data_IF_915393905054
#
_entry.id   IF_915393905054
#
_cell.length_a   1.000
_cell.length_b   1.000
_cell.length_c   1.000
_cell.angle_alpha   90.00
_cell.angle_beta   90.00
_cell.angle_gamma   90.00
#
_symmetry.space_group_name_H-M   'P 1'
#
loop_
_entity.id
_entity.type
_entity.pdbx_description
1 polymer ?
#
# COMPACT_ATOMS: atom_id res chain seq x y z
N UNK A 1 -27.09 7.49 7.89
CA UNK A 1 -26.54 8.09 9.00
C UNK A 1 -25.09 7.52 9.40
N UNK A 2 -24.47 6.67 9.15
CA UNK A 2 -23.23 5.88 9.32
C UNK A 2 -22.32 6.50 8.59
N UNK A 3 -21.79 7.52 8.84
CA UNK A 3 -20.02 7.82 9.24
C UNK A 3 -19.45 6.77 9.92
N UNK A 4 -18.40 6.16 9.91
CA UNK A 4 -17.98 5.57 10.40
C UNK A 4 -16.79 6.11 10.84
N UNK A 5 -16.82 6.53 12.52
CA UNK A 5 -16.01 7.81 12.95
C UNK A 5 -14.97 6.83 13.01
N UNK A 6 -14.15 5.70 12.61
CA UNK A 6 -13.11 5.56 12.66
C UNK A 6 -12.06 5.82 11.67
N UNK A 7 -12.21 6.93 11.40
CA UNK A 7 -10.70 7.54 10.46
C UNK A 7 -10.58 7.00 8.89
N UNK A 8 -12.15 7.18 8.31
CA UNK A 8 -12.61 6.95 7.00
C UNK A 8 -12.22 6.20 6.33
N UNK A 9 -11.61 4.43 6.86
CA UNK A 9 -11.35 3.34 6.36
C UNK A 9 -12.70 2.46 6.15
N UNK A 10 -13.07 1.82 5.01
CA UNK A 10 -13.88 0.83 4.73
C UNK A 10 -13.72 -0.10 6.22
N UNK A 11 -15.05 -0.25 7.13
CA UNK A 11 -14.69 -1.66 7.79
C UNK A 11 -14.49 -3.00 7.40
N UNK A 12 -13.86 -3.46 8.17
CA UNK A 12 -13.48 -5.07 7.47
C UNK A 12 -14.34 -5.64 7.31
N UNK A 13 -15.68 -5.77 7.74
CA UNK A 13 -16.77 -6.55 7.36
C UNK A 13 -17.11 -6.22 6.04
N UNK A 14 -16.82 -5.24 5.46
CA UNK A 14 -17.77 -4.52 4.09
C UNK A 14 -16.87 -5.36 3.47
N UNK A 15 -15.10 -4.66 3.42
CA UNK A 15 -14.13 -5.64 2.70
C UNK A 15 -14.08 -7.31 2.30
N UNK A 16 -14.12 -7.71 3.70
CA UNK A 16 -14.66 -9.45 3.78
C UNK A 16 -15.93 -9.55 2.73
N UNK A 17 -17.11 -8.92 3.17
CA UNK A 17 -17.89 -8.93 2.43
C UNK A 17 -18.01 -8.97 0.94
N UNK A 18 -17.15 -7.86 0.38
CA UNK A 18 -16.80 -7.70 -1.19
C UNK A 18 -16.28 -8.87 -1.47
N UNK A 19 -15.12 -9.40 -0.86
CA UNK A 19 -13.55 -10.20 -1.28
C UNK A 19 -14.46 -11.41 -1.46
N UNK A 20 -15.91 -12.14 -0.70
CA UNK A 20 -16.94 -12.77 -0.68
C UNK A 20 -17.43 -13.04 -2.23
N UNK A 21 -18.11 -12.09 -2.13
CA UNK A 21 -19.09 -11.57 -3.57
C UNK A 21 -18.14 -11.99 -4.56
N UNK A 22 -17.13 -11.08 -4.92
CA UNK A 22 -16.48 -11.27 -5.94
C UNK A 22 -16.08 -12.74 -6.46
N UNK A 23 -14.92 -13.22 -5.26
CA UNK A 23 -14.74 -14.67 -5.29
C UNK A 23 -15.71 -15.89 -5.80
N UNK A 24 -16.97 -15.52 -5.09
CA UNK A 24 -18.17 -16.17 -5.07
C UNK A 24 -18.74 -16.34 -6.69
N UNK A 25 -18.40 -14.95 -7.11
CA UNK A 25 -19.15 -15.01 -8.29
C UNK A 25 -18.15 -14.85 -9.55
N UNK A 26 -16.90 -14.97 -9.21
CA UNK A 26 -15.66 -15.71 -10.46
C UNK A 26 -15.30 -17.54 -9.88
N UNK A 27 -16.13 -18.31 -8.95
CA UNK A 27 -15.54 -19.72 -8.85
C UNK A 27 -14.52 -19.74 -8.42
N UNK A 28 -13.87 -18.71 -8.06
CA UNK A 28 -12.04 -18.64 -8.06
C UNK A 28 -11.55 -17.33 -7.37
N UNK A 29 -10.33 -17.62 -6.32
CA UNK A 29 -10.16 -16.37 -5.55
C UNK A 29 -9.64 -15.53 -6.88
N UNK A 30 -9.91 -14.60 -6.54
CA UNK A 30 -9.71 -13.22 -7.29
C UNK A 30 -9.51 -12.48 -6.41
N UNK A 31 -10.19 -11.85 -5.11
CA UNK A 31 -9.84 -10.98 -4.07
C UNK A 31 -8.91 -11.14 -2.87
N UNK A 32 -8.38 -10.74 -2.40
CA UNK A 32 -8.04 -10.37 -0.88
C UNK A 32 -8.65 -9.16 -0.27
N UNK A 33 -8.70 -9.62 1.05
CA UNK A 33 -8.86 -8.56 1.71
C UNK A 33 -7.94 -8.03 2.92
N UNK A 34 -8.27 -6.65 3.20
CA UNK A 34 -7.18 -5.97 4.61
C UNK A 34 -8.01 -6.12 5.65
N UNK A 35 -7.39 -6.29 6.93
CA UNK A 35 -7.95 -6.16 8.08
C UNK A 35 -7.61 -4.58 8.94
N UNK A 36 -8.73 -3.59 9.41
CA UNK A 36 -8.27 -2.27 9.97
C UNK A 36 -7.80 -2.37 11.21
N UNK A 37 -8.12 -3.33 12.35
CA UNK A 37 -7.81 -3.17 13.41
C UNK A 37 -6.48 -2.62 13.46
N UNK A 38 -6.18 -1.49 14.20
CA UNK A 38 -4.94 -0.94 15.03
C UNK A 38 -4.96 -0.81 15.91
N UNK A 39 -3.91 -0.54 16.80
CA UNK A 39 -2.89 -0.76 18.36
C UNK A 39 -3.82 0.36 18.75
N UNK A 40 -4.09 1.37 18.52
CA UNK A 40 -4.73 2.49 18.74
C UNK A 40 -6.33 2.41 18.93
N UNK A 41 -6.80 1.28 18.38
CA UNK A 41 -8.73 1.19 18.16
C UNK A 41 -9.11 1.55 19.11
N UNK A 42 -8.55 0.77 20.53
CA UNK A 42 -9.47 0.24 21.74
C UNK A 42 -8.91 1.47 22.49
N UNK A 43 -9.35 2.05 23.03
CA UNK A 43 -8.92 2.98 24.28
C UNK A 43 -9.41 2.72 25.65
N UNK A 44 -9.00 2.88 26.89
CA UNK A 44 -9.74 2.99 27.90
C UNK A 44 -9.38 4.45 28.13
N UNK A 45 -10.20 5.33 28.10
CA UNK A 45 -9.96 6.38 28.91
C UNK A 45 -9.82 7.09 29.59
N UNK A 46 -10.48 6.27 30.82
CA UNK A 46 -10.30 6.38 32.03
C UNK A 46 -8.86 5.88 32.61
N UNK A 47 -8.65 4.82 32.13
CA UNK A 47 -7.08 4.32 33.08
C UNK A 47 -6.03 5.18 31.67
N UNK A 48 -6.23 5.35 30.67
CA UNK A 48 -5.37 6.76 29.72
C UNK A 48 -4.62 5.64 28.91
N UNK A 49 -5.16 4.04 28.58
CA UNK A 49 -4.41 2.88 28.20
C UNK A 49 -4.96 2.35 27.03
N UNK A 50 -3.94 1.48 26.52
CA UNK A 50 -4.52 0.64 25.47
C UNK A 50 -5.74 -0.50 26.30
N UNK A 51 -6.79 -0.72 25.31
CA UNK A 51 -7.81 -1.93 25.76
C UNK A 51 -7.31 -3.55 24.48
N UNK A 52 -6.42 -3.45 25.73
CA UNK A 52 -5.98 -4.73 25.16
C UNK A 52 -6.99 -6.03 24.97
N UNK A 53 -7.76 -6.24 25.89
CA UNK A 53 -8.95 -7.11 25.80
C UNK A 53 -9.86 -7.27 24.60
N UNK A 54 -10.45 -6.08 24.47
CA UNK A 54 -11.49 -6.01 22.92
C UNK A 54 -10.33 -5.88 22.17
N UNK A 55 -9.34 -4.83 22.00
CA UNK A 55 -8.39 -5.15 20.67
C UNK A 55 -8.68 -6.67 20.25
N UNK A 56 -7.77 -7.53 20.93
CA UNK A 56 -7.54 -8.80 20.52
C UNK A 56 -8.87 -9.56 20.26
N UNK A 57 -9.82 -9.38 20.86
CA UNK A 57 -11.17 -9.77 20.67
C UNK A 57 -11.28 -9.39 18.80
N UNK A 58 -11.29 -7.97 18.85
CA UNK A 58 -11.97 -8.18 17.97
C UNK A 58 -10.31 -8.12 16.54
N UNK A 59 -9.50 -8.05 17.12
CA UNK A 59 -8.20 -8.84 15.69
C UNK A 59 -8.77 -10.11 14.97
N UNK A 60 -9.19 -11.11 16.78
CA UNK A 60 -9.43 -12.62 15.93
C UNK A 60 -10.86 -12.81 15.56
N UNK A 61 -11.99 -11.34 15.70
CA UNK A 61 -13.09 -11.43 14.91
C UNK A 61 -12.63 -10.95 13.44
N UNK A 62 -11.49 -10.34 13.09
CA UNK A 62 -10.85 -10.05 11.77
C UNK A 62 -10.44 -11.53 11.14
N UNK A 63 -9.68 -11.90 11.61
CA UNK A 63 -9.10 -13.25 11.54
C UNK A 63 -10.09 -14.34 10.99
N UNK A 64 -10.95 -14.82 12.11
CA UNK A 64 -11.63 -15.97 11.98
C UNK A 64 -13.16 -16.01 11.06
N UNK A 65 -13.62 -14.75 11.75
CA UNK A 65 -15.13 -14.32 10.86
C UNK A 65 -15.01 -13.02 9.74
N UNK A 66 -13.99 -12.61 9.59
CA UNK A 66 -13.87 -11.71 8.51
C UNK A 66 -12.88 -12.07 7.34
N UNK A 67 -12.16 -13.22 7.81
CA UNK A 67 -11.30 -13.92 7.06
C UNK A 67 -10.06 -12.82 6.09
N UNK A 68 -9.80 -11.69 6.74
CA UNK A 68 -8.29 -10.86 6.09
C UNK A 68 -7.60 -11.81 6.10
N UNK A 69 -6.45 -11.15 4.71
CA UNK A 69 -5.30 -12.09 4.06
C UNK A 69 -4.50 -10.94 4.85
N UNK A 70 -4.17 -9.63 5.34
CA UNK A 70 -3.20 -8.57 5.82
C UNK A 70 -4.37 -7.66 7.18
N UNK A 71 -2.76 -6.94 7.34
CA UNK A 71 -3.24 -5.94 7.98
C UNK A 71 -2.92 -4.62 7.48
N UNK A 72 -4.04 -3.55 7.48
CA UNK A 72 -4.15 -2.11 7.18
C UNK A 72 -4.37 -1.09 7.97
N UNK A 73 -3.18 -0.14 7.89
CA UNK A 73 -3.01 0.39 8.99
C UNK A 73 -2.42 2.28 8.51
N UNK A 74 -3.11 3.19 9.26
CA UNK A 74 -3.13 4.57 9.45
C UNK A 74 -2.34 5.07 10.64
N UNK A 75 -1.22 5.12 10.52
CA UNK A 75 -0.25 5.76 12.59
C UNK A 75 -0.61 7.22 12.58
N UNK A 76 -1.33 8.00 11.45
CA UNK A 76 -1.89 9.08 12.10
C UNK A 76 -3.42 9.36 11.91
N UNK A 77 -4.04 8.14 12.64
CA UNK A 77 -5.36 8.04 12.98
C UNK A 77 -5.34 7.72 14.19
N UNK A 78 -6.66 8.43 14.68
CA UNK A 78 -7.26 8.05 16.27
C UNK A 78 -8.67 7.32 16.07
N UNK A 79 -8.84 6.23 15.84
CA UNK A 79 -9.96 5.78 16.48
C UNK A 79 -10.23 5.30 17.41
N UNK A 80 -9.69 5.32 18.11
CA UNK A 80 -9.86 4.83 19.66
C UNK A 80 -10.23 5.91 20.87
N UNK A 81 -9.63 6.92 20.63
CA UNK A 81 -9.71 8.55 21.10
C UNK A 81 -8.49 8.57 21.97
N UNK A 82 -7.49 8.44 21.40
CA UNK A 82 -6.64 8.28 22.56
C UNK A 82 -5.75 9.59 23.02
N UNK A 83 -6.41 10.34 22.01
CA UNK A 83 -5.79 11.73 22.17
C UNK A 83 -4.07 11.76 20.90
N UNK A 84 -3.99 10.54 20.28
CA UNK A 84 -2.56 10.16 19.78
C UNK A 84 -3.11 8.99 18.77
N UNK A 85 -1.68 9.15 17.51
CA UNK A 85 -1.74 8.26 16.74
C UNK A 85 -0.76 7.10 17.59
N UNK A 86 -0.42 6.58 16.44
CA UNK A 86 0.50 5.03 17.12
C UNK A 86 1.64 5.15 16.19
N UNK A 87 3.29 4.49 17.11
CA UNK A 87 4.35 4.34 15.93
C UNK A 87 4.28 2.74 15.97
N UNK A 88 5.24 2.31 15.07
CA UNK A 88 5.29 0.96 14.81
C UNK A 88 6.53 0.46 15.60
N UNK A 89 7.30 1.32 16.05
CA UNK A 89 8.30 0.80 16.82
C UNK A 89 7.73 1.26 18.63
N UNK A 90 6.55 1.14 19.24
CA UNK A 90 6.07 1.54 20.27
C UNK A 90 5.69 0.41 20.80
N UNK A 91 6.74 0.03 22.03
CA UNK A 91 6.87 -1.60 22.79
C UNK A 91 5.88 -1.60 23.65
N UNK A 92 4.93 -0.21 24.39
CA UNK A 92 3.69 -0.74 25.15
C UNK A 92 2.44 -0.85 24.52
N UNK A 93 2.40 -0.43 23.19
CA UNK A 93 0.69 -0.50 22.35
C UNK A 93 1.03 -1.13 21.16
N UNK A 94 2.16 -1.00 20.24
CA UNK A 94 2.02 -2.13 18.96
C UNK A 94 2.80 -3.07 19.14
N UNK A 95 3.82 -2.86 19.81
CA UNK A 95 4.41 -5.12 20.02
C UNK A 95 3.41 -5.50 20.31
N UNK A 96 2.80 -5.97 21.65
CA UNK A 96 1.76 -6.76 22.03
C UNK A 96 0.40 -7.12 20.92
N UNK A 97 0.13 -5.77 19.67
CA UNK A 97 -0.72 -6.37 18.54
C UNK A 97 -0.05 -7.13 17.59
N UNK A 98 1.30 -6.87 17.61
CA UNK A 98 3.05 -8.13 16.50
C UNK A 98 2.54 -9.04 17.05
N UNK A 99 2.87 -9.76 18.74
CA UNK A 99 2.87 -10.80 19.35
C UNK A 99 1.34 -11.68 19.28
N UNK A 100 0.23 -11.08 19.12
CA UNK A 100 -1.18 -11.49 19.07
C UNK A 100 -1.07 -11.64 17.62
N UNK A 101 -0.66 -10.90 16.89
CA UNK A 101 -0.58 -11.23 15.33
C UNK A 101 0.08 -12.40 14.74
N UNK A 102 0.84 -12.76 15.48
CA UNK A 102 1.67 -13.78 15.04
C UNK A 102 1.67 -14.98 15.44
N UNK A 103 0.55 -15.11 16.92
CA UNK A 103 -0.06 -16.04 17.34
C UNK A 103 -1.21 -16.60 16.32
N UNK A 104 -1.85 -15.72 15.84
CA UNK A 104 -2.78 -15.41 14.70
C UNK A 104 -2.55 -15.97 13.13
N UNK A 105 -1.07 -16.01 13.22
CA UNK A 105 -0.11 -16.69 11.54
C UNK A 105 -0.31 -15.61 10.78
N UNK A 106 -1.07 -14.54 11.50
CA UNK A 106 -1.22 -12.94 10.61
C UNK A 106 0.51 -12.24 10.40
N UNK A 107 1.59 -12.14 9.87
CA UNK A 107 2.83 -11.59 9.73
C UNK A 107 2.91 -11.01 8.17
N UNK A 108 1.61 -9.84 7.98
CA UNK A 108 1.91 -9.00 6.70
C UNK A 108 0.87 -7.70 6.87
N UNK A 109 1.99 -6.34 7.13
CA UNK A 109 1.50 -5.49 7.23
C UNK A 109 1.31 -4.37 6.53
N UNK A 110 0.33 -3.23 5.96
CA UNK A 110 0.55 -2.57 4.87
C UNK A 110 -0.09 -1.02 5.37
N UNK A 111 1.07 -0.30 5.95
CA UNK A 111 1.15 1.20 6.38
C UNK A 111 1.75 2.29 5.92
N UNK A 112 0.70 3.15 5.89
CA UNK A 112 0.08 4.53 5.21
C UNK A 112 1.03 4.90 6.09
N UNK A 113 2.65 5.10 5.19
CA UNK A 113 3.78 6.38 5.39
C UNK A 113 3.57 7.23 4.33
N UNK A 114 4.01 8.69 4.52
CA UNK A 114 3.79 9.65 3.59
C UNK A 114 2.92 10.50 3.99
N UNK A 115 2.22 11.27 2.80
CA UNK A 115 1.11 11.92 2.67
C UNK A 115 0.69 12.59 3.79
N UNK A 116 1.96 13.67 4.49
CA UNK A 116 1.85 13.45 5.73
C UNK A 116 0.36 14.83 6.31
N UNK A 117 -0.10 15.57 5.13
CA UNK A 117 -1.36 16.97 5.16
C UNK A 117 -2.84 15.92 5.48
N UNK A 118 -2.72 14.73 4.98
CA UNK A 118 -3.68 13.79 5.49
C UNK A 118 -4.29 14.30 7.59
N UNK A 119 -3.70 14.56 7.85
CA UNK A 119 -4.02 14.83 9.23
C UNK A 119 -3.14 15.90 9.96
N UNK A 120 -3.56 17.25 10.07
CA UNK A 120 -3.23 18.14 10.75
C UNK A 120 -2.03 18.43 11.69
N UNK A 121 -2.60 17.15 12.71
CA UNK A 121 -2.16 17.06 14.29
C UNK A 121 -1.12 16.27 14.13
N UNK A 122 -1.58 15.43 13.39
CA UNK A 122 -0.95 13.86 13.49
C UNK A 122 0.21 12.99 12.44
N UNK A 123 -0.10 13.83 11.56
CA UNK A 123 0.99 13.73 10.19
C UNK A 123 2.20 13.02 10.33
N UNK A 124 2.82 14.02 11.39
CA UNK A 124 4.09 13.30 11.69
C UNK A 124 4.33 11.94 11.80
N UNK A 125 3.46 11.35 12.44
CA UNK A 125 3.49 9.82 12.50
C UNK A 125 3.33 8.88 11.09
N UNK A 126 2.86 9.80 9.90
CA UNK A 126 3.08 9.11 8.79
C UNK A 126 4.79 9.74 8.36
N UNK A 127 5.62 9.62 9.10
CA UNK A 127 6.99 9.40 8.52
C UNK A 127 7.81 8.16 8.90
N UNK A 128 8.51 7.80 8.04
CA UNK A 128 8.72 6.28 8.14
C UNK A 128 10.07 5.93 9.15
N UNK A 129 10.26 7.12 9.88
CA UNK A 129 11.43 6.85 10.73
C UNK A 129 11.31 5.77 11.99
N UNK A 130 9.98 5.16 12.09
CA UNK A 130 9.49 4.44 13.13
C UNK A 130 9.82 2.76 12.47
N UNK A 131 10.14 3.07 11.45
CA UNK A 131 10.22 1.43 10.65
C UNK A 131 11.27 0.44 10.75
N UNK A 132 12.47 1.44 11.24
CA UNK A 132 13.81 0.48 11.46
C UNK A 132 13.98 -0.04 12.58
N UNK A 133 13.28 0.27 13.75
CA UNK A 133 13.32 -0.42 14.62
C UNK A 133 12.50 -1.38 14.56
N UNK A 134 11.04 -1.07 14.46
CA UNK A 134 10.25 -2.04 14.15
C UNK A 134 10.27 -3.37 13.06
N UNK A 135 11.00 -3.34 12.39
CA UNK A 135 11.34 -4.27 11.10
C UNK A 135 12.73 -5.16 11.90
N UNK A 136 13.65 -4.26 12.87
CA UNK A 136 14.94 -4.83 13.25
C UNK A 136 14.51 -5.89 14.38
N UNK A 137 13.23 -5.57 15.24
CA UNK A 137 12.77 -6.23 16.33
C UNK A 137 12.05 -7.40 16.16
N UNK A 138 11.19 -6.79 14.48
CA UNK A 138 10.20 -8.31 14.45
C UNK A 138 10.70 -8.82 12.83
N UNK A 139 11.83 -9.38 12.69
CA UNK A 139 12.23 -9.80 11.88
C UNK A 139 11.39 -10.61 10.89
N UNK A 140 10.50 -11.92 11.24
CA UNK A 140 9.82 -12.22 11.52
C UNK A 140 8.30 -11.91 10.09
N UNK A 141 8.03 -10.65 10.83
CA UNK A 141 7.03 -9.92 10.04
C UNK A 141 7.58 -9.04 9.04
N UNK A 142 6.05 -8.61 7.76
CA UNK A 142 6.67 -7.89 6.72
C UNK A 142 5.89 -6.93 6.15
N UNK A 143 6.62 -5.71 6.72
CA UNK A 143 6.33 -3.88 6.65
C UNK A 143 6.14 -3.58 5.06
N UNK A 144 4.97 -3.03 4.21
CA UNK A 144 4.99 -2.75 3.04
C UNK A 144 4.18 -1.36 3.50
N UNK A 145 5.39 -0.39 2.97
CA UNK A 145 5.33 1.23 3.24
C UNK A 145 4.70 1.49 2.26
N UNK A 146 3.67 1.72 2.31
CA UNK A 146 2.66 2.34 1.39
C UNK A 146 3.32 3.60 0.91
N UNK A 147 2.93 4.58 -0.56
CA UNK A 147 3.38 5.44 -0.99
C UNK A 147 4.72 5.51 -1.09
N UNK A 148 5.93 4.29 -1.09
CA UNK A 148 7.36 5.16 -0.51
C UNK A 148 7.57 5.73 0.35
N UNK A 149 6.70 6.00 1.47
CA UNK A 149 6.67 7.20 2.07
C UNK A 149 6.79 8.03 1.07
N UNK A 150 6.62 9.05 0.29
CA UNK A 150 6.58 10.10 -0.31
C UNK A 150 6.15 11.23 0.41
N UNK A 151 6.20 12.20 0.68
CA UNK A 151 5.90 13.18 1.94
C UNK A 151 4.48 14.00 1.41
N UNK A 152 4.72 14.47 0.95
CA UNK A 152 3.70 15.26 -0.43
C UNK A 152 3.02 14.72 -1.33
N UNK A 153 1.99 14.53 -1.87
CA UNK A 153 1.39 14.37 -3.21
C UNK A 153 0.78 15.66 -3.96
N UNK A 154 0.87 15.39 -5.48
CA UNK A 154 0.65 16.23 -6.39
C UNK A 154 -0.88 17.17 -5.65
N UNK A 155 -1.06 18.22 -6.10
CA UNK A 155 -2.08 19.36 -5.42
C UNK A 155 -1.86 19.64 -3.83
N UNK A 156 -1.12 19.27 -3.30
CA UNK A 156 -1.22 19.67 -1.53
C UNK A 156 0.05 21.09 -1.56
N UNK A 157 -0.63 21.50 -1.14
CA UNK A 157 0.34 22.45 -1.49
C UNK A 157 2.28 23.59 -1.35
N UNK A 158 2.50 22.36 0.08
CA UNK A 158 3.83 22.04 0.51
C UNK A 158 4.37 20.44 -0.88
N UNK A 159 3.83 20.42 -2.06
CA UNK A 159 4.20 19.70 -2.74
C UNK A 159 5.58 20.52 -3.76
N UNK A 160 5.07 21.86 -3.64
CA UNK A 160 6.06 22.82 -4.31
C UNK A 160 7.02 23.33 -3.70
N UNK A 161 7.30 22.98 -2.23
CA UNK A 161 8.03 23.25 -1.44
C UNK A 161 9.52 22.45 -2.05
N UNK A 162 10.47 23.56 -2.60
CA UNK A 162 11.80 23.33 -2.36
C UNK A 162 12.53 22.08 -1.80
N UNK A 163 12.31 22.12 -0.05
CA UNK A 163 12.56 21.23 0.28
C UNK A 163 11.91 19.87 0.05
N UNK A 164 10.56 19.34 -0.61
CA UNK A 164 9.96 18.39 -0.71
C UNK A 164 10.90 17.54 -1.96
N UNK A 165 11.62 18.05 -3.15
CA UNK A 165 12.35 17.86 -4.15
C UNK A 165 13.25 18.40 -4.36
N UNK A 166 14.46 17.66 -4.78
CA UNK A 166 15.73 18.49 -4.84
C UNK A 166 15.96 17.56 -6.83
N UNK A 167 15.87 18.57 -7.67
CA UNK A 167 16.02 17.45 -9.29
C UNK A 167 17.47 17.76 -9.36
N UNK A 168 18.31 18.03 -9.10
CA UNK A 168 20.02 18.24 -8.40
C UNK A 168 20.65 17.32 -8.30
N UNK A 169 20.13 16.96 -6.70
CA UNK A 169 21.15 16.05 -6.16
C UNK A 169 19.89 14.32 -6.04
N UNK A 170 18.16 14.83 -6.64
CA UNK A 170 17.27 13.97 -6.73
C UNK A 170 16.79 13.81 -5.08
N UNK A 171 17.45 14.58 -4.44
CA UNK A 171 16.97 14.10 -2.92
C UNK A 171 15.20 14.53 -3.05
N UNK A 172 14.63 13.53 -1.66
CA UNK A 172 13.11 13.17 -1.95
C UNK A 172 12.49 13.09 -0.24
N UNK A 173 11.83 14.19 -0.28
CA UNK A 173 11.54 14.08 1.54
C UNK A 173 10.79 12.57 1.89
N UNK A 174 10.85 12.40 2.96
CA UNK A 174 11.17 10.94 3.86
C UNK A 174 10.82 10.24 2.91
N UNK A 175 11.01 10.03 1.49
CA UNK A 175 11.27 9.13 0.52
C UNK A 175 12.78 8.72 0.85
N UNK A 176 13.70 9.42 0.91
CA UNK A 176 15.04 9.23 1.16
C UNK A 176 15.17 8.95 2.62
N UNK A 177 14.62 8.75 3.43
CA UNK A 177 15.29 8.43 4.76
C UNK A 177 14.86 6.96 4.63
N UNK A 178 13.37 6.45 4.06
CA UNK A 178 12.61 5.29 3.85
C UNK A 178 14.21 4.60 3.42
N UNK A 179 15.00 5.03 2.23
CA UNK A 179 16.30 4.60 1.63
C UNK A 179 17.01 4.25 2.29
N UNK A 180 17.76 5.67 3.29
CA UNK A 180 18.38 5.25 4.44
C UNK A 180 18.54 3.95 5.66
N UNK A 181 17.33 3.53 5.59
CA UNK A 181 17.31 2.34 6.72
C UNK A 181 17.54 1.11 5.69
N UNK A 182 17.21 0.95 4.74
CA UNK A 182 18.22 0.06 4.02
C UNK A 182 19.46 -0.05 3.69
N UNK A 183 19.91 1.20 3.70
CA UNK A 183 21.56 1.58 3.61
C UNK A 183 22.23 1.47 4.63
N UNK A 184 21.71 1.77 5.60
CA UNK A 184 22.27 1.37 7.12
C UNK A 184 21.99 -0.34 7.41
N UNK A 185 20.62 -0.94 7.30
CA UNK A 185 20.60 -2.28 7.19
C UNK A 185 20.63 -3.33 6.05
N UNK A 186 21.78 -2.84 5.25
CA UNK A 186 21.70 -4.01 3.74
C UNK A 186 20.74 -5.56 4.17
N UNK A 187 21.00 -5.87 5.29
CA UNK A 187 20.24 -7.35 5.27
C UNK A 187 19.34 -7.26 5.79
N UNK A 188 18.35 -6.19 5.94
CA UNK A 188 16.69 -6.26 6.53
C UNK A 188 16.36 -6.62 5.02
N UNK A 189 15.20 -7.89 5.00
CA UNK A 189 14.24 -8.54 4.12
C UNK A 189 13.50 -8.32 4.26
N UNK A 190 12.60 -7.36 5.10
CA UNK A 190 10.80 -7.49 5.18
C UNK A 190 10.53 -6.40 5.70
N UNK A 191 10.94 -4.88 5.02
CA UNK A 191 10.64 -3.82 4.22
C UNK A 191 10.50 -4.05 2.52
N UNK A 192 9.32 -3.63 2.22
CA UNK A 192 8.72 -2.95 1.14
C UNK A 192 8.44 -1.82 0.89
N UNK A 193 8.61 -1.35 -0.43
CA UNK A 193 8.57 -0.03 -0.91
C UNK A 193 6.71 -0.60 -1.72
N UNK A 194 5.69 0.33 -1.63
CA UNK A 194 4.58 -0.34 -2.22
C UNK A 194 4.38 1.41 -3.20
N UNK A 195 3.81 1.30 -3.86
CA UNK A 195 3.79 2.60 -5.23
C UNK A 195 2.88 3.16 -5.96
N UNK A 196 1.58 2.50 -4.73
CA UNK A 196 0.30 2.94 -5.25
C UNK A 196 -0.32 4.59 -4.98
N UNK A 197 -1.19 5.46 -5.60
CA UNK A 197 -0.62 6.64 -5.92
C UNK A 197 0.46 7.33 -6.16
N UNK A 198 1.26 7.28 -5.56
CA UNK A 198 2.96 8.02 -5.81
C UNK A 198 3.62 7.65 -7.57
N UNK A 199 3.01 6.27 -7.87
CA UNK A 199 3.24 6.06 -9.09
C UNK A 199 2.27 6.84 -10.03
N UNK A 200 1.25 6.45 -9.79
CA UNK A 200 -0.13 7.24 -10.81
C UNK A 200 0.37 8.86 -10.80
N UNK A 201 0.10 9.74 -9.91
CA UNK A 201 0.42 11.09 -9.74
C UNK A 201 1.62 11.51 -10.35
N UNK A 202 2.93 10.95 -9.92
CA UNK A 202 3.74 11.47 -10.67
C UNK A 202 4.14 11.38 -12.03
N UNK A 203 3.67 9.89 -12.76
CA UNK A 203 4.15 9.62 -14.14
C UNK A 203 3.70 10.19 -14.78
N UNK A 204 2.83 11.00 -14.58
CA UNK A 204 1.86 12.18 -15.67
C UNK A 204 2.70 13.22 -15.34
N UNK A 205 2.26 14.45 -14.43
CA UNK A 205 2.48 15.52 -14.26
C UNK A 205 4.56 15.62 -13.81
N UNK A 206 4.72 14.72 -13.01
CA UNK A 206 6.06 14.95 -12.76
C UNK A 206 6.75 13.47 -13.01
N UNK A 207 7.40 13.22 -14.21
CA UNK A 207 8.11 11.92 -14.28
C UNK A 207 9.28 11.66 -14.47
N UNK A 208 9.96 12.81 -14.31
CA UNK A 208 11.67 13.04 -13.48
C UNK A 208 11.44 12.90 -12.27
N UNK A 209 10.40 13.18 -11.14
CA UNK A 209 10.53 12.92 -9.85
C UNK A 209 9.86 11.43 -9.69
N UNK A 210 8.82 10.76 -11.15
CA UNK A 210 8.51 9.42 -10.63
C UNK A 210 9.70 8.58 -10.98
N UNK A 211 10.71 9.03 -12.17
CA UNK A 211 12.32 8.03 -12.53
C UNK A 211 13.00 7.86 -11.14
N UNK A 212 13.08 8.99 -10.33
CA UNK A 212 13.47 9.09 -8.68
C UNK A 212 13.09 8.07 -7.98
N UNK A 213 11.64 8.49 -7.68
CA UNK A 213 10.90 7.60 -6.89
C UNK A 213 11.43 5.79 -7.14
N UNK A 214 11.08 5.61 -8.43
CA UNK A 214 10.92 4.12 -9.18
C UNK A 214 12.51 3.93 -8.68
N UNK A 215 13.63 4.45 -9.53
CA UNK A 215 14.99 4.38 -9.29
C UNK A 215 15.66 4.28 -8.11
N UNK A 216 15.16 5.14 -7.08
CA UNK A 216 15.69 4.67 -6.04
C UNK A 216 15.31 3.40 -5.40
N UNK A 217 13.82 3.11 -5.34
CA UNK A 217 13.55 1.98 -4.79
C UNK A 217 13.84 0.99 -5.09
N UNK A 218 14.35 0.70 -6.58
CA UNK A 218 14.78 -0.44 -7.11
C UNK A 218 16.84 -0.57 -7.17
N UNK A 219 17.27 0.80 -6.52
CA UNK A 219 18.56 0.72 -6.06
C UNK A 219 18.85 0.11 -5.02
N UNK A 220 17.94 0.23 -4.05
CA UNK A 220 18.07 0.62 -2.73
C UNK A 220 17.70 -0.75 -2.20
N UNK A 221 16.15 -0.86 -2.31
CA UNK A 221 15.71 -2.01 -1.67
C UNK A 221 15.43 -2.79 -2.72
N UNK A 222 15.66 -3.09 -4.17
CA UNK A 222 15.75 -4.27 -5.45
C UNK A 222 14.64 -4.45 -5.85
N UNK A 223 14.44 -4.56 -7.19
CA UNK A 223 12.83 -5.06 -7.37
C UNK A 223 12.04 -5.99 -7.16
N UNK A 224 12.86 -7.10 -6.06
CA UNK A 224 11.83 -8.04 -5.22
C UNK A 224 11.41 -7.42 -4.21
N UNK A 225 11.32 -5.96 -3.65
CA UNK A 225 10.71 -5.16 -2.65
C UNK A 225 10.03 -4.05 -2.75
N UNK A 226 9.79 -4.33 -4.18
CA UNK A 226 8.88 -3.17 -5.02
C UNK A 226 7.13 -3.77 -5.15
N UNK A 227 6.30 -3.27 -4.55
CA UNK A 227 5.21 -4.08 -4.47
C UNK A 227 4.03 -3.16 -5.42
N UNK A 228 3.73 -3.08 -6.37
CA UNK A 228 2.82 -2.59 -7.29
C UNK A 228 1.21 -1.73 -6.09
N UNK A 229 0.82 -0.86 -6.25
CA UNK A 229 -0.38 -0.78 -5.88
C UNK A 229 -0.97 0.66 -6.77
N UNK A 230 -2.25 0.65 -7.35
CA UNK A 230 -2.75 2.13 -7.87
C UNK A 230 -3.55 2.86 -7.29
N UNK A 231 -4.08 2.64 -6.22
CA UNK A 231 -4.84 3.21 -5.08
C UNK A 231 -6.12 3.56 -6.03
N UNK A 232 -6.82 2.61 -6.06
CA UNK A 232 -8.07 2.78 -7.04
C UNK A 232 -9.09 2.55 -5.53
N UNK A 233 -9.96 3.61 -5.98
CA UNK A 233 -10.36 4.01 -6.96
C UNK A 233 -10.60 6.23 -7.22
N UNK A 234 -9.31 6.50 -6.35
CA UNK A 234 -9.00 7.91 -6.38
C UNK A 234 -8.64 8.29 -7.59
N UNK A 235 -8.25 7.52 -8.43
CA UNK A 235 -7.56 8.27 -9.83
C UNK A 235 -8.30 7.12 -10.79
N UNK A 236 -9.73 6.85 -10.61
CA UNK A 236 -10.94 6.13 -12.03
C UNK A 236 -9.98 5.24 -12.06
N UNK A 237 -10.43 4.50 -13.38
CA UNK A 237 -9.72 2.81 -13.36
C UNK A 237 -8.16 2.90 -13.68
N UNK A 238 -7.99 1.55 -13.10
CA UNK A 238 -6.52 1.15 -13.09
C UNK A 238 -5.71 1.09 -13.98
N UNK A 239 -6.91 0.81 -15.50
CA UNK A 239 -6.19 0.35 -16.61
C UNK A 239 -5.22 1.37 -17.24
N UNK A 240 -5.17 2.50 -16.62
CA UNK A 240 -3.82 3.43 -17.85
C UNK A 240 -2.54 3.72 -16.99
N UNK A 241 -2.72 3.33 -15.05
CA UNK A 241 -1.60 3.12 -14.15
C UNK A 241 -0.80 2.07 -14.92
N UNK A 242 -1.97 0.63 -15.24
CA UNK A 242 -1.04 -0.40 -15.73
C UNK A 242 0.05 -0.39 -17.03
N UNK A 243 -0.92 0.41 -17.80
CA UNK A 243 -0.54 0.56 -19.44
C UNK A 243 0.87 1.57 -19.00
N UNK A 244 0.48 3.02 -18.58
CA UNK A 244 2.00 3.55 -18.57
C UNK A 244 3.15 2.67 -17.77
N UNK A 245 2.59 1.50 -16.63
CA UNK A 245 4.00 1.56 -15.78
C UNK A 245 4.72 0.40 -16.97
N UNK A 246 3.91 -0.27 -17.88
CA UNK A 246 4.15 -1.34 -18.87
C UNK A 246 5.68 -0.61 -19.76
N UNK A 247 5.07 0.11 -19.83
CA UNK A 247 5.86 1.18 -20.98
C UNK A 247 7.36 2.43 -19.79
N UNK A 248 6.88 2.03 -18.65
CA UNK A 248 7.64 3.16 -18.35
C UNK A 248 9.12 2.47 -18.20
N UNK A 249 10.19 3.89 -18.29
CA UNK A 249 11.23 3.45 -18.20
C UNK A 249 12.11 4.49 -17.31
N UNK A 250 13.46 4.41 -16.54
CA UNK A 250 14.09 5.52 -16.18
C UNK A 250 15.26 6.04 -17.25
N UNK A 251 15.19 6.99 -17.52
CA UNK A 251 15.98 7.53 -18.32
C UNK A 251 17.38 7.19 -18.39
N UNK A 252 18.29 7.23 -19.56
CA UNK A 252 19.95 6.85 -19.77
C UNK A 252 20.62 7.92 -18.59
N UNK A 253 20.39 9.47 -19.21
CA UNK A 253 20.77 10.40 -18.10
C UNK A 253 21.01 9.79 -16.55
N UNK A 254 19.56 9.47 -16.19
CA UNK A 254 19.50 9.55 -14.82
C UNK A 254 19.62 8.17 -14.20
N UNK A 255 19.81 7.44 -14.98
CA UNK A 255 20.94 5.98 -15.14
C UNK A 255 22.35 6.30 -14.68
N UNK A 256 22.68 7.26 -15.60
CA UNK A 256 24.54 7.07 -15.78
C UNK A 256 24.54 8.15 -14.44
N UNK A 257 24.13 9.49 -14.19
CA UNK A 257 24.01 10.37 -12.81
C UNK A 257 23.38 10.07 -11.69
N UNK A 258 22.75 8.97 -11.35
CA UNK A 258 22.33 8.94 -10.12
C UNK A 258 22.38 6.89 -9.87
N UNK A 259 23.11 6.20 -11.25
CA UNK A 259 23.57 4.97 -10.78
C UNK A 259 22.02 3.98 -10.59
N UNK A 260 21.20 4.61 -11.31
CA UNK A 260 19.77 3.79 -11.33
C UNK A 260 19.98 2.22 -12.66
N UNK A 261 19.10 2.29 -12.61
CA UNK A 261 18.94 0.68 -13.47
C UNK A 261 17.57 0.76 -14.28
N UNK A 262 17.31 0.55 -15.41
CA UNK A 262 16.79 0.13 -16.24
C UNK A 262 15.52 -0.77 -16.06
N UNK A 263 14.20 -0.72 -15.74
CA UNK A 263 13.24 -2.22 -15.42
C UNK A 263 13.60 -3.08 -16.33
N UNK A 264 13.59 -4.22 -16.41
CA UNK A 264 13.49 -5.42 -17.28
C UNK A 264 12.23 -5.69 -17.16
N UNK A 265 12.04 -6.82 -18.30
CA UNK A 265 10.66 -7.45 -18.02
C UNK A 265 10.47 -8.50 -16.60
N UNK A 266 11.34 -8.54 -16.43
CA UNK A 266 11.48 -9.73 -15.01
C UNK A 266 11.41 -9.09 -13.91
N UNK A 267 11.96 -7.57 -13.96
CA UNK A 267 11.66 -6.59 -13.01
C UNK A 267 10.17 -5.80 -12.85
N UNK A 268 9.72 -5.73 -14.10
CA UNK A 268 8.47 -5.22 -13.66
C UNK A 268 7.38 -6.29 -13.16
N UNK A 269 7.35 -7.99 -13.87
CA UNK A 269 6.91 -8.80 -13.68
C UNK A 269 6.73 -9.16 -11.86
N UNK A 270 7.69 -8.48 -11.20
CA UNK A 270 8.31 -8.92 -9.45
C UNK A 270 7.31 -7.67 -9.21
N UNK A 271 7.35 -6.42 -9.61
CA UNK A 271 6.72 -5.09 -8.97
C UNK A 271 5.13 -5.51 -9.10
N UNK A 272 5.05 -5.98 -10.43
CA UNK A 272 3.03 -6.10 -11.07
C UNK A 272 2.66 -6.77 -9.89
N UNK A 273 3.15 -8.04 -9.91
CA UNK A 273 2.39 -9.03 -8.60
C UNK A 273 3.07 -10.13 -8.56
N UNK A 274 3.94 -10.55 -9.05
CA UNK A 274 5.04 -11.40 -8.34
C UNK A 274 5.72 -11.44 -6.44
N UNK A 275 6.02 -10.22 -6.71
CA UNK A 275 6.41 -10.14 -5.34
C UNK A 275 5.10 -9.98 -4.07
N UNK A 276 3.95 -9.80 -4.42
CA UNK A 276 2.80 -9.67 -3.71
C UNK A 276 2.22 -10.67 -3.60
N UNK A 277 2.25 -11.99 -5.09
CA UNK A 277 2.06 -13.22 -4.69
C UNK A 277 2.38 -14.21 -3.57
N UNK A 278 3.91 -13.70 -3.74
CA UNK A 278 4.83 -14.43 -2.67
C UNK A 278 4.71 -14.40 -1.25
N UNK A 279 4.47 -12.96 -1.16
CA UNK A 279 3.92 -12.41 0.24
C UNK A 279 2.42 -12.89 0.37
N UNK A 280 1.53 -13.18 -0.06
CA UNK A 280 -0.09 -13.78 -0.09
C UNK A 280 -0.13 -14.70 -0.10
N UNK A 281 1.60 -15.91 -0.16
CA UNK A 281 1.29 -17.22 -0.80
C UNK A 281 0.66 -17.82 -1.96
N UNK A 282 -0.01 -16.89 -2.46
CA UNK A 282 -0.36 -17.41 -3.97
C UNK A 282 0.25 -17.88 -5.16
N UNK A 283 -0.39 -19.20 -4.93
CA UNK A 283 -0.11 -19.56 -6.45
C UNK A 283 -0.18 -19.42 -7.94
N UNK A 284 0.86 -18.44 -8.65
CA UNK A 284 0.68 -18.02 -9.79
C UNK A 284 0.50 -18.72 -10.87
N UNK A 285 0.84 -19.40 -10.94
CA UNK A 285 0.96 -20.78 -11.78
C UNK A 285 -0.82 -21.07 -12.31
N UNK A 286 -1.66 -21.52 -10.91
CA UNK A 286 -2.84 -21.96 -10.59
C UNK A 286 -3.75 -21.37 -11.21
N UNK A 287 -3.52 -19.75 -10.64
CA UNK A 287 -4.09 -18.26 -10.69
C UNK A 287 -4.18 -18.36 -12.36
N UNK A 288 -2.97 -18.16 -12.95
CA UNK A 288 -2.90 -17.96 -14.45
C UNK A 288 -3.91 -19.16 -15.42
N UNK A 289 -4.12 -20.24 -14.58
CA UNK A 289 -4.72 -21.48 -15.15
C UNK A 289 -6.28 -21.17 -14.65
N UNK A 290 -6.83 -20.82 -13.70
CA UNK A 290 -7.94 -20.94 -13.22
C UNK A 290 -8.83 -19.44 -13.81
N UNK A 291 -8.09 -18.14 -14.28
CA UNK A 291 -8.66 -17.14 -14.13
C UNK A 291 -9.20 -17.38 -15.64
N UNK A 292 -9.08 -17.48 -16.49
CA UNK A 292 -8.80 -17.25 -17.77
C UNK A 292 -10.24 -18.52 -17.53
N UNK A 293 -10.83 -19.28 -17.28
CA UNK A 293 -11.57 -20.34 -17.46
C UNK A 293 -12.78 -20.04 -16.56
N UNK A 294 -12.80 -18.53 -15.24
CA UNK A 294 -13.75 -18.44 -14.46
C UNK A 294 -14.84 -18.05 -14.95
N UNK A 295 -15.90 -17.67 -13.86
CA UNK A 295 -16.76 -16.74 -13.49
C UNK A 295 -16.97 -15.39 -14.33
N UNK A 296 -16.49 -14.77 -14.03
CA UNK A 296 -15.87 -13.19 -14.01
C UNK A 296 -15.22 -13.08 -15.47
N UNK A 297 -14.13 -13.92 -15.80
CA UNK A 297 -13.93 -14.12 -17.19
C UNK A 297 -15.15 -14.13 -18.29
N UNK A 298 -15.77 -15.69 -17.83
CA UNK A 298 -16.87 -15.68 -18.99
C UNK A 298 -17.99 -14.76 -18.89
N UNK A 299 -18.39 -13.82 -17.46
CA UNK A 299 -19.12 -12.67 -17.15
C UNK A 299 -18.61 -11.55 -18.43
N UNK A 300 -16.99 -10.93 -18.30
CA UNK A 300 -16.60 -10.51 -18.94
C UNK A 300 -16.62 -10.59 -20.33
N UNK A 301 -16.58 -11.63 -21.28
CA UNK A 301 -16.62 -12.11 -22.43
C UNK A 301 -18.33 -12.09 -22.94
N UNK A 302 -19.08 -12.74 -22.78
CA UNK A 302 -20.36 -11.90 -22.35
C UNK A 302 -20.71 -10.55 -23.48
N UNK A 303 -20.13 -9.61 -21.84
CA UNK A 303 -20.03 -8.23 -22.13
C UNK A 303 -19.68 -7.59 -23.45
N UNK A 304 -18.49 -8.67 -23.85
CA UNK A 304 -17.84 -7.72 -25.19
C UNK A 304 -18.36 -8.35 -26.20
N UNK A 305 -19.00 -9.88 -26.54
CA UNK A 305 -19.75 -9.77 -27.24
C UNK A 305 -20.68 -9.30 -27.52
N UNK A 306 -21.76 -8.47 -26.78
CA UNK A 306 -22.78 -7.84 -26.25
C UNK A 306 -22.27 -6.20 -27.18
N UNK A 307 -21.35 -6.03 -27.70
CA UNK A 307 -20.60 -4.34 -27.95
C UNK A 307 -20.05 -3.65 -26.93
N UNK A 308 -19.91 -4.61 -25.37
CA UNK A 308 -19.27 -3.77 -24.42
C UNK A 308 -17.79 -3.62 -24.94
N UNK A 309 -17.22 -2.48 -23.95
CA UNK A 309 -16.17 -1.90 -24.29
C UNK A 309 -14.61 -2.60 -23.31
N UNK A 310 -13.38 -2.55 -24.28
CA UNK A 310 -12.80 -3.45 -24.08
C UNK A 310 -11.93 -2.98 -22.75
N UNK A 311 -11.78 -1.58 -22.49
CA UNK A 311 -11.50 -0.95 -21.81
C UNK A 311 -11.87 0.01 -20.97
N UNK A 312 -12.27 0.31 -19.51
CA UNK A 312 -12.45 1.60 -18.97
C UNK A 312 -11.96 2.51 -19.43
N UNK A 313 -10.44 2.67 -19.80
CA UNK A 313 -9.41 3.40 -19.98
C UNK A 313 -10.00 4.61 -20.77
N UNK A 314 -11.37 4.28 -21.89
CA UNK A 314 -12.27 5.11 -22.34
C UNK A 314 -13.01 6.23 -21.71
N UNK A 315 -13.20 5.93 -20.67
CA UNK A 315 -14.19 6.81 -19.77
C UNK A 315 -13.30 7.16 -18.90
N UNK A 316 -12.44 8.08 -19.07
CA UNK A 316 -11.97 9.66 -17.74
C UNK A 316 -13.84 10.31 -17.53
N UNK A 317 -13.40 11.34 -16.66
CA UNK A 317 -13.84 12.49 -16.49
C UNK A 317 -15.27 12.88 -17.74
N UNK A 318 -16.08 12.02 -18.67
CA UNK A 318 -16.77 12.52 -19.88
C UNK A 318 -17.52 12.99 -19.24
N UNK A 319 -17.66 14.66 -19.60
CA UNK A 319 -18.65 15.46 -19.55
C UNK A 319 -20.07 14.91 -20.31
N UNK A 320 -21.50 15.07 -19.31
CA UNK A 320 -22.77 14.26 -20.44
C UNK A 320 -22.90 15.56 -21.29
N UNK A 321 -22.39 16.62 -21.11
CA UNK A 321 -22.86 17.74 -22.33
C UNK A 321 -22.14 18.12 -23.43
N UNK A 322 -21.47 16.50 -23.76
CA UNK A 322 -20.95 16.31 -25.13
C UNK A 322 -21.63 15.73 -26.22
#
# INVERSE_FOLDING_TARGET
>A
EGRDRRGGLLPSWLMSTSKKKVNDLAGSQRALCQGNCAPNHYWDTANNKPNFSELFEQMEREHNKYKIDSWKWYCHTDPGRSGNGFKLDDEKMTYPFYEKSKEMGMKLYRIHKGYASQSRTLGHLAHPGDVEKAARDHPDLNFIIYHSAMKHGPGEPEFQDDKFFDPTTGDFAWHDDLMKIKQRNPKMDNVYCEIGSSYGTLAIVHPEMCMHLIGKNVKYYGSDHVIWGTDCPWWGSPQWVIDSFKRFQISDELCDKFGYKKLSKKDKAKIFGLNAARLYGVNVKEKRNAIPADGLSTLKGAYLDNGGQRLNAAWGWVRDDA
#
